data_IF_377896048551
#
_entry.id   IF_377896048551
#
_cell.length_a   1.000
_cell.length_b   1.000
_cell.length_c   1.000
_cell.angle_alpha   90.00
_cell.angle_beta   90.00
_cell.angle_gamma   90.00
#
_symmetry.space_group_name_H-M   'P 1'
#
loop_
_entity.id
_entity.type
_entity.pdbx_description
1 polymer ?
#
# COMPACT_ATOMS: atom_id res chain seq x y z
N UNK A 1 47.42 -53.40 45.68
CA UNK A 1 47.39 -52.38 45.36
C UNK A 1 46.08 -51.87 44.63
N UNK A 2 45.59 -50.65 44.79
CA UNK A 2 44.35 -50.16 44.43
C UNK A 2 44.92 -49.97 42.93
N UNK A 3 44.48 -50.29 42.04
CA UNK A 3 43.75 -49.98 40.20
C UNK A 3 42.52 -49.03 40.33
N UNK A 4 43.37 -47.78 40.18
CA UNK A 4 42.37 -46.86 39.67
C UNK A 4 41.65 -47.43 38.65
N UNK A 5 40.34 -47.29 37.87
CA UNK A 5 39.56 -47.72 37.22
C UNK A 5 38.77 -46.21 36.41
N UNK A 6 38.87 -46.34 35.34
CA UNK A 6 38.64 -45.19 34.10
C UNK A 6 37.18 -46.33 33.81
N UNK A 7 36.03 -45.19 33.54
CA UNK A 7 34.87 -45.19 32.66
C UNK A 7 35.19 -45.36 31.18
N UNK A 8 34.24 -46.21 30.67
CA UNK A 8 34.52 -45.95 29.44
C UNK A 8 33.55 -46.23 28.78
N UNK A 9 33.32 -45.69 27.07
CA UNK A 9 32.27 -46.40 26.24
C UNK A 9 32.83 -47.30 25.12
N UNK A 10 32.32 -48.06 24.48
CA UNK A 10 32.17 -48.86 23.44
C UNK A 10 32.13 -48.31 22.02
N UNK A 11 33.38 -47.62 20.84
CA UNK A 11 33.05 -47.26 20.47
C UNK A 11 32.96 -47.30 19.04
N UNK A 12 33.79 -48.44 18.35
CA UNK A 12 34.32 -48.47 17.20
C UNK A 12 33.67 -50.21 17.16
N UNK A 13 33.55 -51.46 17.70
CA UNK A 13 32.72 -52.61 18.23
C UNK A 13 32.60 -53.08 19.41
N UNK A 14 31.63 -54.35 19.50
CA UNK A 14 31.61 -55.01 20.47
C UNK A 14 32.76 -55.80 20.98
N UNK A 15 32.85 -55.92 22.65
CA UNK A 15 34.36 -56.87 23.08
C UNK A 15 33.50 -57.42 24.11
N UNK A 16 34.47 -58.02 24.16
CA UNK A 16 34.17 -59.36 25.18
C UNK A 16 35.28 -58.78 26.64
N UNK A 17 34.72 -58.38 27.50
CA UNK A 17 35.32 -58.03 29.04
C UNK A 17 34.91 -58.84 30.26
N UNK A 18 36.07 -59.06 31.38
CA UNK A 18 35.21 -59.43 32.74
C UNK A 18 34.28 -60.48 32.88
N UNK A 19 34.51 -61.46 31.55
CA UNK A 19 33.52 -62.17 31.04
C UNK A 19 31.83 -62.00 30.98
N UNK A 20 31.88 -60.54 30.43
CA UNK A 20 30.56 -59.90 29.66
C UNK A 20 30.83 -59.43 28.28
N UNK A 21 29.97 -59.85 27.64
CA UNK A 21 30.01 -58.94 26.17
C UNK A 21 29.51 -57.27 26.60
N UNK A 22 29.62 -56.60 25.57
CA UNK A 22 29.46 -55.10 25.86
C UNK A 22 29.53 -54.55 24.18
N UNK A 23 27.99 -53.84 24.09
CA UNK A 23 28.18 -53.50 22.31
C UNK A 23 28.53 -52.57 22.58
N UNK A 24 28.61 -52.00 21.23
CA UNK A 24 29.03 -50.23 21.03
C UNK A 24 27.63 -49.36 21.69
N UNK A 25 28.46 -48.30 22.45
CA UNK A 25 27.61 -47.45 23.48
C UNK A 25 27.33 -48.24 24.48
N UNK A 26 28.23 -49.63 25.10
CA UNK A 26 27.86 -49.60 26.68
C UNK A 26 28.91 -49.16 27.36
N UNK A 27 28.31 -49.00 28.52
CA UNK A 27 29.36 -48.60 29.24
C UNK A 27 30.29 -49.69 29.83
N UNK A 28 31.61 -49.55 30.27
CA UNK A 28 32.21 -50.34 31.10
C UNK A 28 33.55 -49.64 31.91
N UNK A 29 34.01 -50.32 33.47
CA UNK A 29 34.69 -49.95 34.31
C UNK A 29 36.09 -50.72 33.37
N UNK A 30 37.30 -50.40 33.62
CA UNK A 30 38.60 -50.71 32.50
C UNK A 30 39.61 -50.30 33.85
N UNK A 31 41.16 -50.74 34.01
CA UNK A 31 42.01 -50.55 34.70
C UNK A 31 42.43 -49.51 33.63
N UNK A 32 43.29 -48.28 34.14
CA UNK A 32 44.61 -47.16 33.29
C UNK A 32 45.08 -48.49 31.80
N UNK A 33 45.56 -49.50 32.46
CA UNK A 33 46.47 -50.10 31.49
C UNK A 33 45.43 -51.13 30.41
N UNK A 34 44.32 -50.99 30.71
CA UNK A 34 43.34 -52.19 29.47
C UNK A 34 43.10 -50.96 29.11
N UNK A 35 42.51 -49.44 29.83
CA UNK A 35 42.03 -48.71 28.57
C UNK A 35 42.81 -48.53 27.69
N UNK A 36 44.24 -48.32 28.05
CA UNK A 36 45.57 -48.30 26.90
C UNK A 36 45.29 -48.84 26.02
N UNK A 37 45.56 -50.02 26.16
CA UNK A 37 45.16 -51.49 25.68
C UNK A 37 44.25 -51.92 24.36
N UNK A 38 43.30 -51.21 24.85
CA UNK A 38 42.09 -51.61 24.53
C UNK A 38 41.35 -49.88 23.90
N UNK A 39 42.32 -48.80 23.85
CA UNK A 39 42.06 -47.93 22.86
C UNK A 39 41.83 -47.52 21.79
N UNK A 40 41.48 -48.48 20.70
CA UNK A 40 41.03 -48.14 19.75
C UNK A 40 39.63 -48.49 19.88
N UNK A 41 39.05 -49.42 20.82
CA UNK A 41 37.61 -49.99 21.14
C UNK A 41 36.39 -49.44 21.64
N UNK A 42 37.65 -47.97 23.11
CA UNK A 42 36.92 -47.51 23.99
C UNK A 42 37.06 -46.30 23.89
N UNK A 43 35.85 -44.73 23.84
CA UNK A 43 36.29 -43.81 24.32
C UNK A 43 35.97 -43.36 25.87
N UNK A 44 36.79 -42.28 26.71
CA UNK A 44 36.29 -41.61 27.47
C UNK A 44 35.45 -41.49 27.96
N UNK A 45 34.35 -41.86 28.98
CA UNK A 45 32.77 -41.29 28.86
C UNK A 45 32.48 -40.03 28.65
N UNK A 46 33.56 -39.10 29.91
CA UNK A 46 33.51 -38.08 29.80
C UNK A 46 33.56 -37.60 28.35
N UNK A 47 34.32 -37.91 27.77
CA UNK A 47 34.99 -36.93 26.24
C UNK A 47 33.71 -37.32 25.47
N UNK A 48 32.90 -38.79 25.50
CA UNK A 48 31.99 -38.87 24.63
C UNK A 48 30.76 -38.13 25.05
N UNK A 49 30.24 -37.67 26.71
CA UNK A 49 29.39 -36.89 27.09
C UNK A 49 29.73 -35.25 26.84
N UNK A 50 30.79 -34.94 27.00
CA UNK A 50 31.36 -33.10 26.34
C UNK A 50 30.66 -33.36 24.51
N UNK A 51 31.12 -34.20 23.88
CA UNK A 51 30.95 -34.52 22.55
C UNK A 51 29.81 -34.02 21.96
N UNK A 52 28.56 -34.97 23.05
CA UNK A 52 27.28 -35.11 22.76
C UNK A 52 26.59 -33.97 22.94
N UNK A 53 26.98 -33.28 24.39
CA UNK A 53 26.68 -32.13 25.10
C UNK A 53 26.91 -30.69 23.89
N UNK A 54 28.32 -30.80 22.92
CA UNK A 54 28.48 -29.78 21.99
C UNK A 54 28.01 -29.89 20.75
N UNK A 55 28.06 -31.00 20.09
CA UNK A 55 27.27 -31.31 19.72
C UNK A 55 25.49 -30.73 19.45
N UNK A 56 24.87 -30.81 20.23
CA UNK A 56 23.49 -30.79 20.77
C UNK A 56 23.33 -29.35 21.05
N UNK A 57 24.03 -28.21 21.66
CA UNK A 57 24.36 -27.19 22.24
C UNK A 57 24.54 -26.41 20.45
N UNK A 58 25.50 -26.98 19.54
CA UNK A 58 25.49 -26.26 18.02
C UNK A 58 24.41 -26.98 17.60
N UNK A 59 23.65 -27.88 17.34
CA UNK A 59 22.40 -28.12 16.42
C UNK A 59 21.24 -27.19 17.04
N UNK A 60 21.31 -27.04 18.70
CA UNK A 60 19.91 -25.75 18.98
C UNK A 60 20.38 -24.36 18.66
N UNK A 61 21.36 -23.96 18.83
CA UNK A 61 21.80 -22.44 18.07
C UNK A 61 21.93 -22.30 16.81
N UNK A 62 22.01 -23.77 16.09
CA UNK A 62 21.62 -23.46 14.63
C UNK A 62 20.04 -23.49 14.05
N UNK A 63 19.28 -24.26 15.10
CA UNK A 63 18.06 -24.29 15.13
C UNK A 63 17.56 -23.21 15.24
N UNK A 64 17.90 -22.37 16.47
CA UNK A 64 17.06 -21.08 16.93
C UNK A 64 17.76 -19.73 15.72
N UNK A 65 19.19 -20.18 15.11
CA UNK A 65 19.32 -18.74 14.29
C UNK A 65 18.24 -19.16 12.81
N UNK A 66 17.82 -20.78 12.44
CA UNK A 66 17.04 -21.29 11.30
C UNK A 66 15.59 -20.19 11.57
N UNK A 67 15.07 -21.05 12.85
CA UNK A 67 14.29 -19.98 13.27
C UNK A 67 13.65 -18.27 13.52
N UNK A 68 14.95 -17.44 13.48
CA UNK A 68 14.52 -16.54 13.65
C UNK A 68 14.95 -15.82 12.53
N UNK A 69 15.93 -16.14 11.58
CA UNK A 69 15.69 -15.43 10.43
C UNK A 69 14.42 -15.63 9.32
N UNK A 70 13.68 -17.15 9.59
CA UNK A 70 12.70 -17.52 9.22
C UNK A 70 11.33 -16.00 9.62
N UNK A 71 11.34 -15.95 10.93
CA UNK A 71 10.49 -15.18 11.61
C UNK A 71 10.66 -13.65 10.83
N UNK A 72 11.85 -13.46 10.92
CA UNK A 72 12.40 -11.96 10.23
C UNK A 72 12.09 -11.44 8.87
N UNK A 73 11.94 -12.80 8.00
CA UNK A 73 11.25 -12.94 6.79
C UNK A 73 9.94 -12.86 6.92
N UNK A 74 9.45 -13.46 7.45
CA UNK A 74 8.05 -13.78 7.57
C UNK A 74 7.24 -12.35 8.28
N UNK A 75 8.15 -11.46 8.80
CA UNK A 75 7.66 -10.14 9.33
C UNK A 75 7.79 -9.21 8.02
N UNK A 76 8.96 -9.15 7.39
CA UNK A 76 9.43 -8.12 6.20
C UNK A 76 8.27 -8.78 4.97
N UNK A 77 7.62 -9.97 5.13
CA UNK A 77 7.01 -10.28 3.61
C UNK A 77 5.33 -9.43 4.09
N UNK A 78 5.03 -10.14 5.57
CA UNK A 78 3.57 -9.25 6.07
C UNK A 78 3.77 -7.55 6.30
N UNK A 79 4.73 -7.18 6.07
CA UNK A 79 4.77 -5.49 6.15
C UNK A 79 4.75 -5.11 4.89
N UNK A 80 5.50 -5.78 3.86
CA UNK A 80 5.09 -5.29 2.33
C UNK A 80 4.01 -5.58 1.65
N UNK A 81 3.32 -6.89 2.40
CA UNK A 81 2.00 -6.87 1.82
C UNK A 81 1.09 -6.08 2.00
N UNK A 82 1.23 -5.57 3.68
CA UNK A 82 0.32 -4.72 4.90
C UNK A 82 0.33 -3.38 3.83
N UNK A 83 1.55 -2.39 3.23
CA UNK A 83 1.96 -1.69 2.42
C UNK A 83 1.40 -1.77 1.52
N UNK A 84 1.44 -2.91 0.45
CA UNK A 84 0.88 -2.62 -0.76
C UNK A 84 -0.58 -2.76 -0.70
N UNK A 85 -1.31 -3.44 0.13
CA UNK A 85 -2.76 -3.36 0.75
C UNK A 85 -3.07 -2.00 0.61
N UNK A 86 -2.46 -1.42 1.76
CA UNK A 86 -2.91 0.30 2.10
C UNK A 86 -2.37 1.12 0.88
N UNK A 87 -1.26 0.87 -0.09
CA UNK A 87 -1.54 1.57 -1.20
C UNK A 87 -2.16 1.30 -2.16
N UNK A 88 -2.63 0.09 -2.44
CA UNK A 88 -3.84 -0.40 -3.26
C UNK A 88 -5.27 0.17 -2.97
N UNK A 89 -5.67 0.44 -1.57
CA UNK A 89 -6.51 0.65 -1.28
C UNK A 89 -6.82 2.39 -1.22
N UNK A 90 -5.73 3.16 -1.09
CA UNK A 90 -5.64 4.60 -1.03
C UNK A 90 -6.05 4.88 -2.79
N UNK A 91 -5.12 4.30 -3.59
CA UNK A 91 -5.07 4.25 -5.43
C UNK A 91 -6.48 4.30 -5.94
N UNK A 92 -7.12 3.30 -5.09
CA UNK A 92 -9.00 3.09 -5.38
C UNK A 92 -9.70 4.32 -5.45
N UNK A 93 -9.68 4.65 -4.08
CA UNK A 93 -9.87 5.45 -3.08
C UNK A 93 -9.83 7.09 -4.17
N UNK A 94 -8.84 7.55 -4.10
CA UNK A 94 -8.58 8.39 -5.17
C UNK A 94 -8.85 8.20 -6.32
N UNK A 95 -9.04 7.27 -7.32
CA UNK A 95 -10.00 7.03 -8.62
C UNK A 95 -10.75 6.97 -8.21
N UNK A 96 -11.95 6.76 -7.71
CA UNK A 96 -12.82 7.02 -7.11
C UNK A 96 -13.36 8.29 -6.90
N UNK A 97 -12.73 8.78 -5.88
CA UNK A 97 -13.29 10.25 -5.46
C UNK A 97 -12.79 10.95 -7.18
N UNK A 98 -11.78 11.18 -7.74
CA UNK A 98 -11.53 11.60 -8.81
C UNK A 98 -12.66 11.50 -10.45
N UNK A 99 -12.96 10.16 -10.38
CA UNK A 99 -14.48 9.91 -10.91
C UNK A 99 -15.67 10.71 -10.63
N UNK A 100 -15.79 10.84 -9.14
CA UNK A 100 -17.17 11.68 -8.79
C UNK A 100 -16.79 12.94 -8.95
N UNK A 101 -15.71 13.23 -9.07
CA UNK A 101 -15.28 14.83 -8.77
C UNK A 101 -15.60 15.27 -10.47
N UNK A 102 -15.25 14.75 -11.53
CA UNK A 102 -14.85 15.00 -13.29
C UNK A 102 -16.55 14.50 -13.29
N UNK A 103 -17.06 13.53 -13.08
CA UNK A 103 -18.81 13.63 -13.18
C UNK A 103 -19.62 14.60 -12.92
N UNK A 104 -19.45 15.34 -11.58
CA UNK A 104 -20.18 16.60 -10.84
C UNK A 104 -19.92 17.83 -11.66
N UNK A 105 -17.96 17.62 -12.46
CA UNK A 105 -17.62 18.44 -13.08
C UNK A 105 -18.90 19.27 -14.38
N UNK A 106 -18.64 17.67 -14.69
CA UNK A 106 -19.57 17.86 -16.21
C UNK A 106 -20.96 17.61 -16.05
N UNK A 107 -21.16 17.53 -15.07
CA UNK A 107 -23.31 18.04 -14.87
C UNK A 107 -23.29 19.55 -14.67
N UNK A 108 -22.29 20.27 -13.87
CA UNK A 108 -22.19 21.65 -13.42
C UNK A 108 -21.79 22.18 -15.20
N UNK A 109 -20.83 21.70 -15.89
CA UNK A 109 -20.62 22.49 -17.24
C UNK A 109 -22.40 22.43 -17.68
N UNK A 110 -22.58 21.22 -17.63
CA UNK A 110 -24.33 20.93 -18.54
C UNK A 110 -25.31 22.11 -18.27
N UNK A 111 -25.14 22.31 -16.39
CA UNK A 111 -25.83 23.37 -16.23
C UNK A 111 -25.63 25.08 -16.27
N UNK A 112 -24.45 24.44 -16.72
CA UNK A 112 -24.12 26.25 -16.96
C UNK A 112 -24.51 26.43 -18.25
N UNK A 113 -24.28 25.79 -19.43
CA UNK A 113 -24.88 25.58 -20.69
C UNK A 113 -25.81 26.34 -20.40
N UNK A 114 -27.04 25.41 -20.32
CA UNK A 114 -27.99 25.33 -19.84
C UNK A 114 -29.03 26.89 -19.77
N UNK A 115 -27.75 27.40 -18.52
CA UNK A 115 -28.22 28.80 -18.06
C UNK A 115 -27.74 30.20 -19.21
N UNK A 116 -26.94 29.89 -19.74
CA UNK A 116 -26.32 30.93 -20.53
C UNK A 116 -27.21 30.78 -21.88
N UNK A 117 -27.48 29.51 -22.46
CA UNK A 117 -28.52 29.50 -23.08
C UNK A 117 -30.42 29.83 -22.84
N UNK A 118 -30.35 30.15 -21.76
CA UNK A 118 -31.72 30.70 -21.35
C UNK A 118 -31.31 32.27 -20.92
N UNK A 119 -30.51 32.57 -20.75
CA UNK A 119 -30.02 33.92 -20.58
C UNK A 119 -30.04 34.50 -22.20
N UNK A 120 -29.44 33.77 -22.80
CA UNK A 120 -29.22 34.42 -24.26
C UNK A 120 -31.06 34.78 -25.21
N UNK A 121 -31.70 33.75 -24.69
CA UNK A 121 -33.05 33.90 -24.93
C UNK A 121 -34.11 34.91 -24.43
N UNK A 122 -33.23 35.14 -22.97
CA UNK A 122 -33.88 36.12 -22.29
C UNK A 122 -33.53 37.53 -22.90
N UNK A 123 -32.28 37.95 -23.72
CA UNK A 123 -32.03 38.85 -23.70
C UNK A 123 -32.33 39.29 -25.70
N UNK A 124 -32.90 38.27 -26.38
CA UNK A 124 -33.21 37.88 -27.26
C UNK A 124 -34.88 38.54 -27.08
N UNK A 125 -35.03 38.19 -26.15
CA UNK A 125 -36.81 38.98 -26.32
C UNK A 125 -36.63 40.03 -25.57
N UNK A 126 -35.94 40.56 -25.05
CA UNK A 126 -35.70 42.09 -24.02
C UNK A 126 -35.12 42.77 -25.46
N UNK A 127 -34.20 42.29 -26.48
CA UNK A 127 -33.85 43.45 -27.78
C UNK A 127 -35.20 43.03 -28.67
N UNK A 128 -36.15 42.30 -28.76
CA UNK A 128 -37.23 42.49 -29.57
C UNK A 128 -38.07 43.57 -28.89
N UNK A 129 -38.48 43.94 -27.58
CA UNK A 129 -39.37 44.77 -26.65
C UNK A 129 -38.49 46.15 -27.01
N UNK A 130 -37.50 46.01 -27.03
CA UNK A 130 -36.74 47.22 -26.86
C UNK A 130 -37.05 48.08 -28.69
N UNK A 131 -37.19 47.06 -29.35
CA UNK A 131 -37.18 47.16 -31.05
C UNK A 131 -38.96 47.93 -30.87
N UNK A 132 -39.31 47.34 -30.18
CA UNK A 132 -41.02 47.22 -30.53
C UNK A 132 -40.96 49.03 -29.64
N UNK A 133 -40.59 49.17 -28.64
CA UNK A 133 -40.75 50.06 -27.97
C UNK A 133 -40.44 51.02 -28.55
N UNK A 134 -38.78 51.47 -29.26
CA UNK A 134 -38.11 52.40 -30.09
C UNK A 134 -39.17 52.58 -31.22
N UNK A 135 -39.84 51.56 -32.31
CA UNK A 135 -40.80 51.79 -33.05
C UNK A 135 -41.88 52.37 -33.09
N UNK A 136 -42.26 52.36 -31.45
CA UNK A 136 -43.68 52.90 -31.00
C UNK A 136 -43.50 55.04 -30.64
N UNK A 137 -41.92 54.79 -30.49
CA UNK A 137 -41.63 56.20 -29.47
C UNK A 137 -41.44 56.58 -30.76
N UNK A 138 -40.68 55.92 -32.05
CA UNK A 138 -40.74 57.14 -33.06
C UNK A 138 -42.16 57.11 -34.30
N UNK A 139 -42.87 56.09 -33.77
CA UNK A 139 -44.25 56.88 -34.46
C UNK A 139 -44.94 58.10 -33.72
N UNK A 140 -44.87 57.81 -32.53
CA UNK A 140 -45.51 59.19 -31.70
C UNK A 140 -45.12 60.56 -32.01
N UNK A 141 -43.29 60.66 -31.91
CA UNK A 141 -42.83 61.13 -32.61
C UNK A 141 -43.38 62.43 -34.01
N UNK A 142 -43.74 61.13 -35.03
CA UNK A 142 -43.99 61.91 -36.30
C UNK A 142 -45.58 62.50 -36.05
N UNK A 143 -46.49 62.20 -35.44
CA UNK A 143 -47.83 62.57 -35.14
C UNK A 143 -47.79 63.86 -34.06
N UNK A 144 -46.88 63.96 -33.44
CA UNK A 144 -46.53 65.06 -32.78
C UNK A 144 -45.93 66.68 -33.43
N UNK A 145 -44.97 66.07 -34.19
CA UNK A 145 -44.13 66.91 -34.89
C UNK A 145 -45.35 67.71 -36.04
N UNK A 146 -46.52 66.78 -36.58
CA UNK A 146 -47.39 67.58 -37.75
C UNK A 146 -48.33 68.25 -37.21
N UNK A 147 -48.36 69.01 -35.72
CA UNK A 147 -49.36 69.90 -35.11
C UNK A 147 -49.01 71.10 -34.65
N UNK A 148 -47.71 71.32 -35.24
CA UNK A 148 -46.80 72.59 -34.95
C UNK A 148 -46.06 73.71 -35.93
N UNK A 149 -46.74 74.26 -37.15
CA UNK A 149 -47.08 75.37 -37.62
C UNK A 149 -48.02 75.64 -38.24
N UNK A 150 -48.89 76.34 -38.09
CA UNK A 150 -49.27 77.97 -39.01
C UNK A 150 -49.13 78.76 -37.91
N UNK A 151 -47.91 79.63 -37.38
CA UNK A 151 -48.26 80.90 -37.37
C UNK A 151 -47.95 81.94 -39.20
N UNK A 152 -48.95 82.60 -39.37
CA UNK A 152 -49.20 83.76 -40.27
C UNK A 152 -47.77 84.41 -40.40
N UNK A 153 -47.55 85.58 -40.38
CA UNK A 153 -47.75 86.57 -41.08
C UNK A 153 -47.70 87.05 -42.75
N UNK A 154 -48.36 87.74 -43.51
CA UNK A 154 -48.82 89.14 -43.96
C UNK A 154 -47.76 89.73 -44.94
N UNK A 155 -47.94 90.26 -45.87
CA UNK A 155 -49.06 90.94 -46.92
C UNK A 155 -48.47 91.82 -47.75
N UNK A 156 -48.56 91.93 -49.08
CA UNK A 156 -48.72 92.71 -50.34
C UNK A 156 -47.20 92.95 -50.25
N UNK A 157 -47.04 93.35 -52.07
CA UNK A 157 -47.38 93.76 -52.80
C UNK A 157 -46.79 93.83 -54.20
N UNK A 158 -47.93 93.60 -55.70
CA UNK A 158 -47.49 93.78 -56.76
C UNK A 158 -48.20 95.16 -57.02
N UNK A 159 -47.05 96.08 -57.59
CA UNK A 159 -47.24 97.06 -58.64
C UNK A 159 -49.00 97.13 -58.86
N UNK A 160 -49.75 98.01 -59.36
CA UNK A 160 -49.67 100.05 -60.08
C UNK A 160 -50.24 100.78 -59.04
#
# INVERSE_FOLDING_TARGET
MKHELIMAVVANSAIYHNGKHYNIGDEIEVTEAEFHELAIYLEPKDEVVKARQKAQAEAEEKAQAMADAANAEKRALEQALRESQEAHAQAEALATENGLRAEEAQARVVELEQQLATAEAALAEKEEEIAKISAELTACKSEKSGKGNKAKPTEKAVEE
#
